data_IF_225974858500
#
_entry.id   IF_225974858500
#
_cell.length_a   1.000
_cell.length_b   1.000
_cell.length_c   1.000
_cell.angle_alpha   90.00
_cell.angle_beta   90.00
_cell.angle_gamma   90.00
#
_symmetry.space_group_name_H-M   'P 1'
#
loop_
_entity.id
_entity.type
_entity.pdbx_description
1 polymer ?
#
# COMPACT_ATOMS: atom_id res chain seq x y z
N UNK A 1 1.69 16.63 7.07
CA UNK A 1 1.02 16.76 6.14
C UNK A 1 0.03 18.06 6.53
N UNK A 2 -0.97 18.02 7.68
CA UNK A 2 -1.42 18.98 8.11
C UNK A 2 -1.35 20.68 7.34
N UNK A 3 -0.21 20.96 7.82
CA UNK A 3 0.62 22.37 7.52
C UNK A 3 -0.08 22.49 5.79
N UNK A 4 0.78 21.62 5.26
CA UNK A 4 0.36 21.48 3.76
C UNK A 4 -1.23 21.45 3.37
N UNK A 5 -1.51 20.76 3.32
CA UNK A 5 -3.22 20.73 3.62
C UNK A 5 -3.87 21.99 3.83
N UNK A 6 -3.83 22.40 5.16
CA UNK A 6 -4.12 24.05 5.45
C UNK A 6 -3.82 25.21 4.51
N UNK A 7 -2.71 25.01 3.89
CA UNK A 7 -2.26 26.33 3.07
C UNK A 7 -2.94 25.61 1.81
N UNK A 8 -2.99 24.63 1.18
CA UNK A 8 -3.73 24.37 -0.15
C UNK A 8 -5.52 24.62 0.35
N UNK A 9 -6.09 24.43 1.47
CA UNK A 9 -7.12 25.09 1.43
C UNK A 9 -7.58 26.59 1.72
N UNK A 10 -6.38 27.55 1.83
CA UNK A 10 -6.28 28.96 2.16
C UNK A 10 -5.76 29.27 0.49
N UNK A 11 -5.89 28.40 -0.34
CA UNK A 11 -5.23 28.92 -1.80
C UNK A 11 -4.11 29.62 -1.90
N UNK A 12 -3.38 29.63 -1.08
CA UNK A 12 -2.20 30.34 -0.71
C UNK A 12 -1.10 29.41 -2.16
N UNK A 13 -1.07 28.65 -2.45
CA UNK A 13 -0.26 27.52 -3.52
C UNK A 13 -0.91 26.61 -4.10
N UNK A 14 0.19 26.93 -4.90
CA UNK A 14 -0.38 26.09 -6.36
C UNK A 14 0.05 24.95 -6.61
N UNK A 15 -0.66 23.82 -5.32
CA UNK A 15 0.02 22.36 -6.32
C UNK A 15 -1.34 21.72 -6.36
N UNK A 16 -0.67 20.38 -7.16
CA UNK A 16 -2.09 19.71 -7.48
C UNK A 16 -2.21 18.49 -6.09
N UNK A 17 -1.25 18.35 -5.91
CA UNK A 17 -1.12 16.94 -4.69
C UNK A 17 0.19 16.78 -4.38
N UNK A 18 0.04 16.47 -3.00
CA UNK A 18 1.17 15.79 -1.77
C UNK A 18 1.00 14.87 -1.62
N UNK A 19 2.08 13.61 -1.63
CA UNK A 19 1.92 12.21 -1.49
C UNK A 19 2.99 11.87 -0.47
N UNK A 20 2.94 10.99 0.76
CA UNK A 20 3.77 10.51 1.40
C UNK A 20 4.14 8.88 1.26
N UNK A 21 5.29 8.19 0.43
CA UNK A 21 5.00 7.06 0.18
C UNK A 21 6.13 6.80 1.48
N UNK A 22 5.60 5.45 1.61
CA UNK A 22 5.96 4.34 2.92
C UNK A 22 7.73 4.10 2.82
N UNK A 23 8.09 4.58 1.70
CA UNK A 23 9.73 3.51 1.52
C UNK A 23 9.98 5.11 1.40
N UNK A 24 9.80 6.27 0.93
CA UNK A 24 10.92 7.50 1.11
C UNK A 24 10.38 7.85 2.82
N UNK A 25 11.36 7.51 3.63
CA UNK A 25 11.57 8.00 4.92
C UNK A 25 12.39 9.76 4.83
N UNK A 26 11.38 10.15 5.46
CA UNK A 26 11.78 11.85 5.43
C UNK A 26 11.50 12.98 4.05
N UNK A 27 11.31 11.64 3.38
CA UNK A 27 10.88 12.71 2.00
C UNK A 27 9.50 12.77 2.00
N UNK A 28 9.11 13.26 1.13
CA UNK A 28 7.21 13.59 0.77
C UNK A 28 7.53 14.10 -0.88
N UNK A 29 6.49 13.79 -1.50
CA UNK A 29 6.60 14.01 -2.99
C UNK A 29 5.46 14.72 -3.05
N UNK A 30 5.83 16.27 -4.07
CA UNK A 30 5.02 17.14 -4.24
C UNK A 30 4.51 17.22 -5.85
N UNK A 31 3.62 17.22 -6.12
CA UNK A 31 3.16 17.78 -7.41
C UNK A 31 2.41 18.66 -7.78
N UNK A 32 3.60 19.80 -9.12
CA UNK A 32 3.44 21.04 -9.42
C UNK A 32 3.44 21.00 -10.73
N UNK A 33 2.63 21.69 -10.86
CA UNK A 33 2.56 22.06 -12.79
C UNK A 33 3.81 23.30 -12.77
N UNK A 34 5.06 23.77 -12.06
CA UNK A 34 6.06 24.88 -12.05
C UNK A 34 6.64 24.47 -10.97
N UNK A 35 8.36 24.39 -11.17
CA UNK A 35 9.13 24.06 -9.98
C UNK A 35 8.73 25.28 -9.22
N UNK A 36 8.54 26.66 -9.40
CA UNK A 36 8.28 28.01 -8.73
C UNK A 36 7.12 27.71 -7.23
N UNK A 37 6.38 26.79 -8.07
CA UNK A 37 4.99 26.83 -7.16
C UNK A 37 5.06 25.72 -6.65
N UNK A 38 6.01 24.93 -6.77
CA UNK A 38 6.40 24.09 -5.36
C UNK A 38 7.74 24.48 -4.94
N UNK A 39 8.49 25.61 -4.94
CA UNK A 39 8.79 26.53 -4.03
C UNK A 39 8.43 27.29 -3.11
N UNK A 40 7.35 27.92 -3.27
CA UNK A 40 6.13 28.91 -2.58
C UNK A 40 5.50 27.72 -1.84
N UNK A 41 5.34 26.96 -2.20
CA UNK A 41 4.31 25.39 -1.21
C UNK A 41 5.43 25.12 -0.05
N UNK A 42 6.84 25.11 0.17
CA UNK A 42 7.38 24.75 0.65
C UNK A 42 8.23 25.82 1.76
N UNK A 43 8.04 26.72 1.24
CA UNK A 43 8.95 28.15 1.60
C UNK A 43 7.65 28.37 2.89
N UNK A 44 8.86 28.56 4.09
CA UNK A 44 8.93 28.73 6.08
C UNK A 44 7.61 27.58 6.23
N UNK A 45 8.08 26.05 6.00
CA UNK A 45 7.90 24.97 6.55
C UNK A 45 9.04 24.70 7.47
N UNK A 46 9.06 24.60 8.85
CA UNK A 46 10.23 24.75 9.97
C UNK A 46 10.26 22.87 9.47
N UNK A 47 9.62 22.07 8.90
CA UNK A 47 10.15 20.88 8.82
C UNK A 47 10.90 20.07 7.27
N UNK A 48 10.97 21.08 6.45
CA UNK A 48 11.27 21.06 5.54
C UNK A 48 12.56 21.53 5.26
N UNK A 49 13.80 20.75 5.02
CA UNK A 49 15.10 21.12 5.03
C UNK A 49 15.50 21.62 3.60
N UNK A 50 14.70 21.04 2.29
CA UNK A 50 15.01 21.29 1.28
C UNK A 50 14.17 20.92 0.13
N UNK A 51 14.81 20.88 -1.00
CA UNK A 51 14.02 19.91 -1.77
C UNK A 51 15.10 18.59 -2.81
N UNK A 52 14.86 18.08 -3.85
CA UNK A 52 16.44 17.23 -3.96
C UNK A 52 16.48 17.99 -5.25
N UNK A 53 17.20 18.01 -5.95
CA UNK A 53 17.42 18.30 -7.27
C UNK A 53 17.03 17.28 -8.17
N UNK A 54 15.75 17.75 -9.47
CA UNK A 54 15.68 16.82 -10.31
C UNK A 54 13.89 16.83 -10.19
N UNK A 55 14.18 16.49 -11.30
CA UNK A 55 12.33 16.14 -11.31
C UNK A 55 12.26 14.71 -11.59
N UNK A 56 10.77 14.16 -10.53
CA UNK A 56 10.67 12.68 -10.45
C UNK A 56 9.31 12.69 -11.51
N UNK A 57 10.02 11.61 -12.47
CA UNK A 57 8.65 11.12 -13.77
C UNK A 57 7.67 9.94 -13.24
N UNK A 58 6.63 9.95 -13.46
CA UNK A 58 5.53 9.28 -13.41
C UNK A 58 5.95 7.72 -12.61
N UNK A 59 6.92 7.31 -13.88
CA UNK A 59 7.56 5.80 -14.16
C UNK A 59 8.52 5.48 -12.94
N UNK A 60 8.80 6.89 -11.96
CA UNK A 60 9.78 6.31 -10.75
C UNK A 60 8.58 6.06 -9.64
N UNK A 61 7.82 6.70 -9.58
CA UNK A 61 6.27 6.50 -8.86
C UNK A 61 5.64 5.37 -8.66
N UNK A 62 4.93 5.35 -10.56
CA UNK A 62 3.84 4.11 -10.14
C UNK A 62 4.08 2.86 -9.45
N UNK A 63 5.40 2.61 -9.39
CA UNK A 63 5.48 1.23 -8.60
C UNK A 63 5.68 1.27 -6.73
N UNK A 64 5.57 2.15 -6.54
CA UNK A 64 4.87 2.65 -5.03
C UNK A 64 3.98 3.66 -4.42
N UNK A 65 3.26 3.79 -5.71
CA UNK A 65 1.87 4.15 -6.01
C UNK A 65 1.11 3.17 -5.70
N UNK A 66 1.34 1.76 -6.31
CA UNK A 66 0.72 0.55 -6.09
C UNK A 66 0.83 -0.39 -4.68
N UNK A 67 -0.14 0.19 -3.94
CA UNK A 67 -0.68 -0.58 -2.90
C UNK A 67 -1.57 -1.89 -3.20
N UNK A 68 -0.69 -2.58 -4.21
CA UNK A 68 -1.22 -4.52 -3.94
C UNK A 68 -1.38 -5.03 -2.40
N UNK A 69 -2.66 -4.70 -2.26
CA UNK A 69 -3.53 -5.50 -1.05
C UNK A 69 -3.08 -6.45 -1.61
N UNK A 70 -2.22 -7.74 -1.77
CA UNK A 70 -2.63 -9.29 -1.68
C UNK A 70 -4.08 -9.55 -1.18
N UNK A 71 -4.19 -9.25 -0.26
CA UNK A 71 -5.47 -9.63 0.18
C UNK A 71 -6.87 -8.95 -0.21
N UNK A 72 -6.74 -8.02 -0.78
CA UNK A 72 -7.77 -7.14 -1.41
C UNK A 72 -8.38 -8.41 -3.01
N UNK A 73 -7.40 -9.10 -3.65
CA UNK A 73 -7.49 -9.90 -4.58
C UNK A 73 -7.81 -11.59 -4.53
N UNK A 74 -8.27 -11.93 -2.96
CA UNK A 74 -8.44 -13.08 -2.43
C UNK A 74 -10.40 -12.60 -2.01
N UNK A 75 -11.08 -13.87 -2.39
CA UNK A 75 -12.50 -14.18 -2.30
C UNK A 75 -12.65 -15.12 -1.80
N UNK A 76 -14.05 -15.55 -1.06
CA UNK A 76 -13.89 -16.40 -0.17
C UNK A 76 -14.88 -17.53 -1.11
N UNK A 77 -14.37 -18.78 -1.27
CA UNK A 77 -14.35 -19.94 -1.95
C UNK A 77 -13.09 -20.00 -3.02
N UNK A 78 -11.86 -19.33 -2.78
CA UNK A 78 -10.61 -19.15 -3.26
C UNK A 78 -9.96 -20.35 -3.19
N UNK A 79 -9.31 -21.08 -4.41
CA UNK A 79 -8.36 -22.01 -4.01
C UNK A 79 -6.45 -21.35 -3.87
N UNK A 80 -6.17 -20.94 -2.86
CA UNK A 80 -5.14 -20.23 -2.23
C UNK A 80 -4.03 -21.28 -2.02
N UNK A 81 -2.65 -20.78 -1.97
CA UNK A 81 -1.43 -21.60 -1.83
C UNK A 81 -0.70 -21.20 -0.48
N UNK A 82 -0.61 -21.44 0.69
CA UNK A 82 -0.02 -20.78 1.71
C UNK A 82 1.76 -20.58 1.58
N UNK A 83 2.24 -19.50 1.37
CA UNK A 83 3.98 -19.24 0.70
C UNK A 83 4.88 -19.45 2.30
N UNK A 84 3.94 -19.25 3.25
CA UNK A 84 4.72 -18.75 4.80
C UNK A 84 3.76 -19.83 5.55
N UNK A 85 4.99 -19.69 7.08
CA UNK A 85 4.07 -19.94 7.85
C UNK A 85 4.32 -21.80 7.98
N UNK A 86 3.63 -22.56 8.91
CA UNK A 86 3.62 -23.81 9.59
C UNK A 86 2.83 -24.83 8.63
N UNK A 87 2.10 -24.11 7.76
CA UNK A 87 1.18 -24.48 6.76
C UNK A 87 1.93 -24.50 5.23
N UNK A 88 3.50 -24.25 5.02
CA UNK A 88 3.50 -23.68 3.70
C UNK A 88 3.71 -24.41 2.55
N UNK A 89 3.42 -24.42 1.64
CA UNK A 89 3.11 -25.48 0.45
C UNK A 89 1.92 -26.00 0.23
N UNK A 90 0.70 -26.23 1.31
CA UNK A 90 -0.23 -26.71 0.87
C UNK A 90 -1.02 -25.96 0.53
N UNK A 91 -1.99 -26.45 -0.21
CA UNK A 91 -3.31 -25.99 -0.39
C UNK A 91 -4.56 -26.05 0.34
N UNK A 92 -5.01 -24.88 0.36
CA UNK A 92 -6.36 -24.39 1.23
C UNK A 92 -7.67 -23.19 0.51
N UNK A 93 -8.84 -23.72 0.69
CA UNK A 93 -9.73 -22.77 0.53
C UNK A 93 -10.36 -21.81 1.36
N UNK A 94 -10.41 -20.68 1.17
CA UNK A 94 -10.93 -19.33 1.71
C UNK A 94 -12.33 -19.96 2.53
N UNK A 95 -12.56 -19.73 3.73
CA UNK A 95 -13.98 -20.12 4.52
C UNK A 95 -14.51 -18.69 4.32
N UNK A 96 -13.38 -18.28 5.17
CA UNK A 96 -13.86 -16.91 5.92
C UNK A 96 -12.67 -15.75 5.53
N UNK A 97 -13.09 -14.19 5.29
CA UNK A 97 -11.70 -13.69 5.18
C UNK A 97 -12.21 -11.76 6.09
N UNK A 98 -11.40 -11.44 7.33
CA UNK A 98 -11.25 -10.70 7.76
C UNK A 98 -10.29 -9.23 6.93
N UNK A 99 -11.05 -8.62 5.91
CA UNK A 99 -9.98 -7.52 5.94
C UNK A 99 -9.52 -6.38 6.48
N UNK A 100 -9.85 -5.95 7.43
CA UNK A 100 -9.49 -5.50 8.79
C UNK A 100 -8.52 -5.92 9.82
N UNK A 101 -8.73 -7.21 10.00
CA UNK A 101 -7.16 -7.54 10.79
C UNK A 101 -6.24 -8.59 9.49
N UNK A 102 -6.20 -8.38 8.36
CA UNK A 102 -5.66 -9.16 7.86
C UNK A 102 -5.06 -10.55 7.57
N UNK A 103 -6.46 -11.34 8.06
CA UNK A 103 -6.58 -12.40 8.53
C UNK A 103 -7.50 -13.38 7.83
N UNK A 104 -7.38 -14.69 7.42
CA UNK A 104 -8.19 -15.15 6.94
C UNK A 104 -8.32 -16.96 7.61
N UNK A 105 -9.47 -17.41 7.36
CA UNK A 105 -10.01 -18.76 7.83
C UNK A 105 -9.46 -19.47 6.69
N UNK A 106 -9.02 -20.43 6.35
CA UNK A 106 -8.64 -21.00 5.13
C UNK A 106 -8.81 -23.03 5.92
N UNK A 107 -9.53 -23.96 4.88
CA UNK A 107 -9.34 -25.29 4.56
C UNK A 107 -8.55 -25.76 4.16
N UNK A 108 -7.63 -26.35 4.60
CA UNK A 108 -6.69 -27.34 3.85
C UNK A 108 -6.96 -28.47 2.71
N UNK A 109 -6.70 -28.52 1.86
CA UNK A 109 -7.10 -29.93 0.89
C UNK A 109 -6.33 -30.96 1.00
N UNK A 110 -5.23 -30.86 1.19
CA UNK A 110 -4.21 -32.00 1.03
C UNK A 110 -4.26 -32.73 2.58
N UNK A 111 -5.03 -32.18 3.53
CA UNK A 111 -5.59 -32.76 4.97
C UNK A 111 -6.78 -34.25 4.85
N UNK A 112 -6.22 -35.23 5.60
CA UNK A 112 -7.18 -36.01 5.81
C UNK A 112 -8.35 -35.68 6.24
N UNK A 113 -8.49 -34.33 7.10
CA UNK A 113 -9.33 -34.20 7.86
C UNK A 113 -9.72 -32.48 7.48
N UNK A 114 -10.39 -32.28 7.41
CA UNK A 114 -10.70 -30.52 7.21
C UNK A 114 -10.91 -29.59 8.45
N UNK A 115 -10.19 -29.05 9.28
CA UNK A 115 -9.45 -28.56 9.99
C UNK A 115 -9.87 -26.82 9.91
N UNK A 116 -10.71 -25.91 9.57
CA UNK A 116 -10.42 -24.43 9.60
C UNK A 116 -9.71 -24.08 10.44
N UNK A 117 -8.53 -23.55 9.94
CA UNK A 117 -7.31 -22.90 10.63
C UNK A 117 -6.96 -21.27 10.08
N UNK A 118 -6.54 -20.58 11.28
CA UNK A 118 -6.66 -19.09 10.48
C UNK A 118 -5.09 -18.65 10.42
N UNK A 119 -5.00 -18.01 9.53
CA UNK A 119 -3.59 -17.89 9.29
C UNK A 119 -3.29 -16.51 8.47
N UNK A 120 -2.90 -15.54 8.52
CA UNK A 120 -2.00 -14.36 7.63
C UNK A 120 -2.08 -14.47 6.43
N UNK A 121 -3.48 -13.26 5.97
CA UNK A 121 -3.62 -13.26 4.46
C UNK A 121 -2.80 -12.55 4.03
N UNK A 122 -1.32 -12.47 3.91
CA UNK A 122 -0.62 -11.74 3.06
C UNK A 122 0.43 -13.60 2.63
N UNK A 123 0.04 -14.78 3.91
CA UNK A 123 1.12 -15.66 3.10
C UNK A 123 -0.20 -16.39 2.59
N UNK A 124 -0.65 -15.60 1.83
CA UNK A 124 -1.89 -16.77 0.95
C UNK A 124 -1.38 -16.23 -0.26
N UNK A 125 -1.57 -16.64 -1.35
CA UNK A 125 -1.26 -16.55 -2.63
C UNK A 125 -2.47 -17.43 -3.47
N UNK A 126 -3.07 -16.39 -4.19
CA UNK A 126 -4.01 -17.46 -5.43
C UNK A 126 -3.12 -17.66 -6.35
N UNK A 127 -3.87 -19.07 -6.13
CA UNK A 127 -3.13 -19.99 -7.65
C UNK A 127 -4.88 -19.93 -8.49
N UNK A 128 -4.42 -19.43 -9.64
CA UNK A 128 -4.92 -19.94 -11.13
C UNK A 128 -5.68 -21.07 -10.96
N UNK A 129 -7.14 -20.93 -11.57
CA UNK A 129 -7.64 -22.66 -11.94
C UNK A 129 -6.77 -22.92 -13.22
#
# INVERSE_FOLDING_TARGET
MRLLEARIKMEKINIQSAVLLSDFKGYVVIEAQDPSAMFDAIQGIRHVRGHLRGELTYDDIDKYLIKKSTVSELAVENTVEIIGGPFKGMKATITRLDQEKEEATVVLLDATYQLPVTVDANYLKLVPA
#
